data_IF_366539715242
#
_entry.id   IF_366539715242
#
_cell.length_a   1.000
_cell.length_b   1.000
_cell.length_c   1.000
_cell.angle_alpha   90.00
_cell.angle_beta   90.00
_cell.angle_gamma   90.00
#
_symmetry.space_group_name_H-M   'P 1'
#
loop_
_entity.id
_entity.type
_entity.pdbx_description
1 polymer ?
#
# COMPACT_ATOMS: atom_id res chain seq x y z
N UNK A 1 7.88 -7.17 -4.24
CA UNK A 1 6.77 -7.00 -4.98
C UNK A 1 6.62 -8.56 -4.69
N UNK A 2 7.79 -9.19 -5.31
CA UNK A 2 7.52 -11.04 -5.42
C UNK A 2 7.09 -11.69 -4.02
N UNK A 3 8.43 -11.10 -3.09
CA UNK A 3 7.91 -11.99 -1.48
C UNK A 3 6.76 -11.84 -1.38
N UNK A 4 5.97 -10.38 -1.16
CA UNK A 4 4.52 -9.74 -0.66
C UNK A 4 3.77 -10.95 -1.40
N UNK A 5 3.62 -11.07 -2.31
CA UNK A 5 2.95 -11.49 -3.78
C UNK A 5 2.87 -13.10 -3.22
N UNK A 6 3.79 -13.73 -2.45
CA UNK A 6 3.95 -15.06 -2.03
C UNK A 6 3.23 -15.08 -0.52
N UNK A 7 3.98 -14.50 0.23
CA UNK A 7 2.84 -14.28 1.74
C UNK A 7 1.57 -14.01 1.37
N UNK A 8 0.79 -13.24 0.49
CA UNK A 8 -0.39 -12.90 0.42
C UNK A 8 -1.68 -14.06 -0.31
N UNK A 9 -0.11 -14.94 -1.44
CA UNK A 9 -1.14 -16.04 -1.63
C UNK A 9 -1.09 -17.38 -0.73
N UNK A 10 0.20 -17.51 -0.20
CA UNK A 10 0.40 -18.45 0.64
C UNK A 10 -0.52 -18.33 1.90
N UNK A 11 -1.01 -17.04 2.33
CA UNK A 11 -1.80 -16.67 3.51
C UNK A 11 -3.36 -16.98 3.43
N UNK A 12 -3.99 -16.69 1.78
CA UNK A 12 -4.85 -17.01 1.46
C UNK A 12 -5.03 -18.60 1.23
N UNK A 13 -4.24 -19.30 0.76
CA UNK A 13 -4.30 -20.97 0.95
C UNK A 13 -4.31 -21.33 1.94
N UNK A 14 -3.64 -20.89 3.24
CA UNK A 14 -3.78 -21.16 4.73
C UNK A 14 -4.65 -21.11 5.40
N UNK A 15 -5.72 -20.18 5.43
CA UNK A 15 -6.68 -19.10 5.50
C UNK A 15 -8.08 -20.47 4.51
N UNK A 16 -7.99 -20.40 2.90
CA UNK A 16 -8.61 -21.26 2.49
C UNK A 16 -8.94 -22.56 3.06
N UNK A 17 -7.38 -23.48 3.66
CA UNK A 17 -7.47 -24.95 4.16
C UNK A 17 -7.83 -24.93 5.67
N UNK A 18 -7.72 -23.95 6.16
CA UNK A 18 -7.83 -24.20 7.74
C UNK A 18 -10.14 -23.59 7.73
N UNK A 19 -10.50 -22.97 6.32
CA UNK A 19 -12.05 -23.11 6.67
C UNK A 19 -12.53 -24.00 5.84
N UNK A 20 -11.97 -25.11 5.01
CA UNK A 20 -12.63 -26.29 5.12
C UNK A 20 -12.32 -27.18 5.41
N UNK A 21 -11.52 -27.34 6.60
CA UNK A 21 -11.11 -28.37 7.95
C UNK A 21 -12.04 -27.87 8.62
N UNK A 22 -12.44 -26.40 8.96
CA UNK A 22 -13.47 -26.25 9.76
C UNK A 22 -14.82 -26.73 9.60
N UNK A 23 -15.33 -26.47 8.16
CA UNK A 23 -16.55 -26.64 8.26
C UNK A 23 -16.77 -28.19 7.79
N UNK A 24 -15.73 -29.08 7.48
CA UNK A 24 -15.34 -30.69 7.84
C UNK A 24 -15.65 -30.85 9.00
N UNK A 25 -15.38 -30.43 9.97
CA UNK A 25 -15.29 -30.87 11.58
C UNK A 25 -16.93 -30.25 12.17
N UNK A 26 -17.11 -29.37 11.86
CA UNK A 26 -18.15 -28.46 12.34
C UNK A 26 -18.86 -27.80 11.78
N UNK A 27 -19.83 -28.06 11.12
CA UNK A 27 -20.76 -27.38 10.28
C UNK A 27 -21.50 -26.10 10.76
N UNK A 28 -21.50 -26.20 12.14
CA UNK A 28 -22.29 -25.25 12.75
C UNK A 28 -21.90 -23.76 13.36
N UNK A 29 -20.12 -24.06 13.12
CA UNK A 29 -19.77 -22.71 13.68
C UNK A 29 -19.38 -21.85 11.96
N UNK A 30 -19.59 -22.53 10.91
CA UNK A 30 -19.85 -22.18 9.23
C UNK A 30 -20.93 -20.80 9.45
N UNK A 31 -21.87 -20.94 10.28
CA UNK A 31 -23.34 -20.26 10.69
C UNK A 31 -22.86 -18.60 11.30
N UNK A 32 -21.98 -18.63 12.10
CA UNK A 32 -21.12 -17.65 12.99
C UNK A 32 -20.45 -17.35 11.84
N UNK A 33 -19.56 -18.15 11.11
CA UNK A 33 -18.23 -17.80 10.10
C UNK A 33 -18.64 -16.74 8.92
N UNK A 34 -19.59 -17.10 8.32
CA UNK A 34 -20.24 -16.33 7.44
C UNK A 34 -20.45 -14.73 7.39
N UNK A 35 -21.04 -14.19 8.25
CA UNK A 35 -21.63 -13.20 8.98
C UNK A 35 -20.52 -11.55 9.10
N UNK A 36 -19.17 -12.90 9.91
CA UNK A 36 -18.10 -12.12 10.08
C UNK A 36 -16.93 -11.64 8.66
N UNK A 37 -16.75 -12.98 7.92
CA UNK A 37 -15.96 -12.97 6.32
C UNK A 37 -16.58 -11.32 5.87
N UNK A 38 -18.17 -11.75 5.74
CA UNK A 38 -18.82 -10.29 4.79
C UNK A 38 -18.30 -9.28 5.78
N UNK A 39 -18.45 -8.82 6.76
CA UNK A 39 -18.21 -7.71 8.01
C UNK A 39 -16.33 -7.56 7.15
N UNK A 40 -15.83 -8.62 7.52
CA UNK A 40 -14.34 -8.61 7.25
C UNK A 40 -13.87 -7.76 6.10
N UNK A 41 -14.89 -8.31 4.65
CA UNK A 41 -14.69 -7.78 3.61
C UNK A 41 -15.06 -6.42 3.73
N UNK A 42 -16.28 -6.21 3.91
CA UNK A 42 -16.96 -4.78 3.82
C UNK A 42 -15.67 -3.73 4.52
N UNK A 43 -15.41 -4.37 5.74
CA UNK A 43 -14.18 -3.39 6.17
C UNK A 43 -13.11 -3.16 5.71
N UNK A 44 -12.61 -3.74 5.60
CA UNK A 44 -11.12 -4.52 4.04
C UNK A 44 -11.53 -3.41 2.86
N UNK A 45 -12.59 -3.15 2.22
CA UNK A 45 -12.83 -2.63 0.88
C UNK A 45 -13.17 -0.91 1.47
N UNK A 46 -13.46 -0.67 2.82
CA UNK A 46 -13.55 0.66 3.53
C UNK A 46 -12.50 1.13 3.71
N UNK A 47 -11.76 0.53 3.97
CA UNK A 47 -10.03 0.81 4.43
C UNK A 47 -9.56 0.97 2.79
N UNK A 48 -9.37 0.07 2.34
CA UNK A 48 -8.64 0.39 0.60
C UNK A 48 -8.79 1.33 -0.18
N UNK A 49 -10.32 1.74 -0.13
CA UNK A 49 -10.09 3.39 -0.25
C UNK A 49 -9.79 4.37 0.27
N UNK A 50 -9.80 4.10 1.46
CA UNK A 50 -8.60 5.19 2.65
C UNK A 50 -7.51 4.97 2.15
N UNK A 51 -7.25 4.41 2.36
CA UNK A 51 -5.35 3.90 2.47
C UNK A 51 -4.68 4.24 1.22
N UNK A 52 -5.39 4.33 0.27
CA UNK A 52 -4.86 4.79 -1.28
C UNK A 52 -4.70 6.07 -1.09
N UNK A 53 -5.91 6.70 -0.80
CA UNK A 53 -5.49 8.50 -0.67
C UNK A 53 -4.31 8.73 0.15
N UNK A 54 -4.44 8.02 1.14
CA UNK A 54 -3.01 7.96 2.06
C UNK A 54 -2.09 7.94 1.37
N UNK A 55 -1.66 6.89 0.63
CA UNK A 55 -0.53 6.33 -0.11
C UNK A 55 -0.17 8.01 -1.10
N UNK A 56 -1.13 8.06 -1.41
CA UNK A 56 -0.92 9.02 -2.58
C UNK A 56 -0.39 10.38 -1.91
N UNK A 57 -0.82 10.78 -0.57
CA UNK A 57 -0.65 12.12 -0.13
C UNK A 57 1.04 11.91 0.30
N UNK A 58 1.43 11.07 1.10
CA UNK A 58 2.49 10.64 1.39
C UNK A 58 3.35 10.14 0.29
N UNK A 59 3.13 9.77 -1.23
CA UNK A 59 3.87 10.44 -2.25
C UNK A 59 4.09 11.56 -2.55
N UNK A 60 3.12 12.47 -2.31
CA UNK A 60 3.47 14.21 -2.66
C UNK A 60 4.49 14.62 -1.30
N UNK A 61 4.47 14.28 -0.54
CA UNK A 61 5.08 14.66 0.97
C UNK A 61 6.76 14.50 1.24
N UNK A 62 7.35 13.46 0.45
CA UNK A 62 8.57 12.95 0.45
C UNK A 62 9.46 13.77 -0.78
N UNK A 63 8.89 14.07 -2.12
CA UNK A 63 9.35 14.64 -3.30
C UNK A 63 10.24 16.26 -2.51
N UNK A 64 8.74 16.78 -1.91
CA UNK A 64 9.73 18.13 -1.57
C UNK A 64 10.74 18.21 -0.26
N UNK A 65 10.92 17.47 0.35
CA UNK A 65 12.00 16.92 1.33
C UNK A 65 13.19 16.92 0.28
N UNK A 66 13.23 15.72 -0.25
CA UNK A 66 14.08 15.47 -1.31
C UNK A 66 14.78 16.91 -2.02
N UNK A 67 13.71 17.41 -2.84
CA UNK A 67 14.46 18.31 -3.72
C UNK A 67 14.79 19.95 -2.97
N UNK A 68 14.17 19.72 -1.42
CA UNK A 68 14.95 21.11 -0.93
C UNK A 68 15.90 20.92 -0.08
N UNK A 69 16.25 19.50 -0.01
CA UNK A 69 17.84 18.86 0.19
C UNK A 69 18.68 18.97 -0.82
N UNK A 70 18.38 18.59 -2.08
CA UNK A 70 19.19 18.96 -3.51
C UNK A 70 19.34 20.27 -3.55
N UNK A 71 17.94 21.05 -3.49
CA UNK A 71 18.55 23.11 -3.50
C UNK A 71 19.31 23.07 -2.38
N UNK A 72 19.45 22.87 -1.72
CA UNK A 72 20.34 23.00 -0.46
C UNK A 72 22.04 22.56 -0.49
N UNK A 73 21.99 21.91 -0.89
CA UNK A 73 23.78 20.74 -1.22
C UNK A 73 23.98 21.86 -2.67
N UNK A 74 23.21 22.07 -3.42
CA UNK A 74 23.67 22.57 -4.85
C UNK A 74 23.84 24.66 -4.19
N UNK A 75 22.85 25.14 -3.76
CA UNK A 75 23.15 26.20 -2.95
C UNK A 75 23.62 27.21 -1.84
N UNK A 76 24.86 25.77 -1.41
CA UNK A 76 25.23 26.04 0.21
C UNK A 76 26.26 26.49 -0.14
N UNK A 77 26.89 27.47 -0.84
CA UNK A 77 27.75 28.45 -0.75
C UNK A 77 26.80 30.11 -0.63
N UNK A 78 25.85 30.02 -1.70
CA UNK A 78 24.96 31.95 -2.12
C UNK A 78 24.49 31.28 -0.18
N UNK A 79 23.86 30.45 0.03
CA UNK A 79 22.93 30.40 1.77
C UNK A 79 23.87 30.82 2.67
N UNK A 80 25.42 30.60 2.97
CA UNK A 80 26.33 30.72 3.65
C UNK A 80 26.54 32.32 3.36
N UNK A 81 26.55 32.69 2.30
CA UNK A 81 27.16 34.12 1.94
C UNK A 81 25.88 34.81 2.34
N UNK A 82 24.84 34.52 2.16
CA UNK A 82 23.76 35.30 3.02
C UNK A 82 23.51 35.47 4.22
N UNK A 83 24.24 34.39 5.21
CA UNK A 83 23.84 33.96 6.31
C UNK A 83 22.18 33.62 6.63
N UNK A 84 21.82 32.70 5.64
CA UNK A 84 20.65 32.22 5.69
C UNK A 84 20.29 31.06 6.31
N UNK A 85 21.26 30.47 6.79
CA UNK A 85 20.97 29.10 7.34
C UNK A 85 20.41 28.47 8.21
N UNK A 86 20.44 29.33 9.25
CA UNK A 86 19.20 29.19 10.14
C UNK A 86 18.06 29.05 9.35
N UNK A 87 17.33 29.74 8.97
CA UNK A 87 15.96 29.49 8.05
C UNK A 87 15.91 28.63 7.38
N UNK A 88 17.15 27.83 6.40
CA UNK A 88 16.96 26.85 5.52
C UNK A 88 16.41 25.36 6.40
N UNK A 89 17.69 25.70 7.95
CA UNK A 89 17.37 24.44 8.47
C UNK A 89 15.88 24.46 9.43
N UNK A 90 15.65 25.43 9.14
CA UNK A 90 13.93 25.38 10.09
C UNK A 90 12.63 24.94 8.79
N UNK A 91 12.80 25.63 7.59
CA UNK A 91 12.19 25.19 6.70
C UNK A 91 12.20 23.04 6.10
N UNK A 92 13.54 23.17 6.51
CA UNK A 92 13.87 21.51 6.54
C UNK A 92 12.98 20.98 7.24
N UNK A 93 13.39 21.09 8.77
CA UNK A 93 12.47 20.65 9.75
C UNK A 93 11.19 20.26 9.54
N UNK A 94 10.36 21.39 9.47
CA UNK A 94 8.67 21.96 8.74
C UNK A 94 8.63 20.31 8.05
N UNK A 95 9.43 20.35 6.62
CA UNK A 95 9.12 19.60 6.05
C UNK A 95 8.96 18.00 5.91
N UNK A 96 10.10 17.64 6.78
CA UNK A 96 10.55 16.74 7.90
C UNK A 96 9.41 16.54 8.86
N UNK A 97 8.73 16.93 9.41
CA UNK A 97 7.71 17.37 10.39
C UNK A 97 6.51 16.79 9.93
N UNK A 98 6.45 17.21 8.25
CA UNK A 98 5.06 17.12 7.58
C UNK A 98 4.92 15.79 7.05
N UNK A 99 6.29 14.92 6.59
CA UNK A 99 6.41 13.65 6.48
C UNK A 99 6.18 12.91 7.31
N UNK A 100 6.46 13.14 8.20
CA UNK A 100 6.49 12.17 9.43
C UNK A 100 5.01 11.84 10.20
N UNK A 101 4.85 13.40 9.98
CA UNK A 101 3.24 13.24 10.29
C UNK A 101 2.27 12.36 9.71
N UNK A 102 2.87 12.23 8.17
CA UNK A 102 1.90 12.14 7.04
C UNK A 102 2.03 10.33 7.19
N UNK A 103 3.64 9.66 7.63
CA UNK A 103 3.80 8.55 7.89
C UNK A 103 2.82 7.91 9.09
N UNK A 104 2.97 8.65 10.14
CA UNK A 104 2.01 8.65 11.33
C UNK A 104 0.45 7.83 11.01
N UNK A 105 -0.03 9.41 10.20
CA UNK A 105 -1.52 8.63 9.64
C UNK A 105 -1.73 7.85 9.09
N UNK A 106 -0.69 7.68 8.33
CA UNK A 106 -0.32 6.05 7.32
C UNK A 106 -0.46 4.49 7.81
N UNK A 107 0.19 4.31 8.73
CA UNK A 107 -0.18 3.59 10.12
C UNK A 107 -0.80 3.90 11.09
N UNK A 108 -1.49 4.35 11.52
CA UNK A 108 -2.24 4.72 12.82
C UNK A 108 -3.85 4.17 11.24
N UNK A 109 -3.52 4.88 10.45
CA UNK A 109 -4.58 3.89 9.23
C UNK A 109 -4.60 2.50 9.30
N UNK A 110 -3.83 1.94 9.06
CA UNK A 110 -3.39 0.87 8.79
C UNK A 110 -3.84 0.06 10.01
N UNK A 111 -3.29 0.09 11.35
CA UNK A 111 -3.61 -0.73 12.99
C UNK A 111 -5.17 -0.70 13.49
N UNK A 112 -5.27 0.91 12.79
CA UNK A 112 -7.03 0.52 12.38
C UNK A 112 -8.00 -0.09 12.17
N UNK A 113 -7.31 -0.89 10.87
CA UNK A 113 -8.10 -1.72 10.66
C UNK A 113 -7.67 -3.16 11.12
N UNK A 114 -6.36 -3.00 11.39
CA UNK A 114 -5.92 -4.62 11.99
C UNK A 114 -7.10 -4.77 13.16
N UNK A 115 -6.98 -3.54 14.52
CA UNK A 115 -7.76 -3.95 15.42
C UNK A 115 -9.15 -4.18 14.89
N UNK A 116 -9.97 -3.77 13.94
CA UNK A 116 -10.90 -3.55 13.90
C UNK A 116 -11.41 -5.73 13.43
N UNK A 117 -10.55 -5.80 12.65
CA UNK A 117 -10.41 -7.16 12.01
C UNK A 117 -10.30 -8.46 13.19
N UNK A 118 -9.51 -8.01 13.92
CA UNK A 118 -8.89 -8.70 15.09
C UNK A 118 -10.23 -8.63 16.14
N UNK A 119 -10.66 -7.67 16.33
CA UNK A 119 -12.14 -7.46 16.94
C UNK A 119 -12.96 -8.69 16.69
N UNK A 120 -12.66 -8.53 15.61
CA UNK A 120 -14.35 -9.01 14.80
C UNK A 120 -13.99 -10.61 14.99
N UNK A 121 -12.78 -11.01 14.87
CA UNK A 121 -12.47 -12.29 14.67
C UNK A 121 -12.71 -13.13 16.67
N UNK A 122 -12.23 -12.01 17.86
CA UNK A 122 -12.70 -12.26 18.95
C UNK A 122 -13.89 -12.77 19.34
N UNK A 123 -14.75 -11.82 18.79
CA UNK A 123 -15.71 -12.03 19.07
C UNK A 123 -16.54 -13.42 17.89
N UNK A 124 -16.11 -13.91 17.32
CA UNK A 124 -16.18 -15.12 16.27
C UNK A 124 -15.77 -16.48 17.22
N UNK A 125 -14.76 -16.07 17.86
CA UNK A 125 -14.01 -16.97 18.56
C UNK A 125 -14.81 -17.48 19.67
N UNK A 126 -15.26 -16.03 20.78
CA UNK A 126 -16.08 -16.44 22.15
C UNK A 126 -17.67 -16.55 21.60
N UNK A 127 -18.04 -16.17 20.69
CA UNK A 127 -19.88 -16.90 20.55
C UNK A 127 -19.34 -18.16 19.72
N UNK A 128 -18.58 -18.84 18.97
CA UNK A 128 -18.65 -19.93 18.68
C UNK A 128 -18.09 -21.17 20.22
N UNK A 129 -17.44 -20.29 20.87
CA UNK A 129 -16.86 -21.23 22.00
C UNK A 129 -18.44 -21.18 22.89
N UNK A 130 -19.00 -20.32 22.79
CA UNK A 130 -19.80 -20.39 23.81
C UNK A 130 -20.91 -21.38 23.05
N UNK A 131 -21.36 -21.42 21.91
CA UNK A 131 -22.28 -22.35 21.15
C UNK A 131 -21.86 -23.85 21.35
N UNK A 132 -20.63 -23.94 21.56
CA UNK A 132 -19.86 -25.14 21.47
C UNK A 132 -20.07 -25.89 22.68
N UNK A 133 -19.89 -25.12 23.77
CA UNK A 133 -20.38 -25.41 24.90
C UNK A 133 -21.85 -25.91 25.34
N UNK A 134 -22.47 -25.38 24.94
CA UNK A 134 -23.38 -24.93 25.04
C UNK A 134 -24.30 -26.18 24.43
N UNK A 135 -23.82 -26.89 23.56
CA UNK A 135 -24.33 -28.08 22.91
C UNK A 135 -24.56 -29.30 23.78
N UNK A 136 -25.29 -30.43 23.77
CA UNK A 136 -25.87 -30.92 24.35
C UNK A 136 -24.17 -32.30 24.61
N UNK A 137 -24.21 -32.68 25.86
CA UNK A 137 -23.14 -33.83 26.11
C UNK A 137 -23.22 -35.01 25.43
N UNK A 138 -22.69 -35.49 24.09
CA UNK A 138 -22.59 -36.33 23.53
C UNK A 138 -22.65 -36.19 21.99
N UNK A 139 -23.11 -34.48 22.08
CA UNK A 139 -22.99 -34.32 19.68
C UNK A 139 -21.58 -34.20 19.19
N UNK A 140 -20.61 -33.70 19.87
CA UNK A 140 -19.37 -33.77 19.47
C UNK A 140 -18.13 -33.83 20.38
N UNK A 141 -17.58 -35.07 19.84
CA UNK A 141 -15.87 -35.61 21.06
C UNK A 141 -14.92 -34.52 21.30
N UNK A 142 -14.80 -34.59 22.35
CA UNK A 142 -13.96 -33.44 23.28
C UNK A 142 -12.72 -33.11 21.98
N UNK A 143 -12.25 -34.08 21.72
CA UNK A 143 -10.70 -33.94 20.76
C UNK A 143 -10.79 -32.85 19.65
N UNK A 144 -12.38 -33.04 19.00
CA UNK A 144 -12.83 -31.88 17.85
C UNK A 144 -13.01 -30.35 18.51
N UNK A 145 -13.57 -30.21 19.41
CA UNK A 145 -14.06 -29.36 20.53
C UNK A 145 -11.89 -28.65 20.37
N UNK A 146 -11.39 -29.03 20.73
CA UNK A 146 -9.89 -28.85 20.96
C UNK A 146 -9.15 -28.50 19.58
N UNK A 147 -9.52 -28.81 18.81
CA UNK A 147 -9.09 -28.74 16.96
C UNK A 147 -9.53 -27.67 16.71
N UNK A 148 -11.14 -27.73 16.99
CA UNK A 148 -11.69 -26.34 16.42
C UNK A 148 -11.18 -24.93 16.67
N UNK A 149 -11.00 -24.82 18.19
CA UNK A 149 -10.66 -24.02 19.05
C UNK A 149 -9.02 -23.51 18.51
N UNK A 150 -7.92 -24.74 18.46
CA UNK A 150 -7.09 -24.31 17.96
C UNK A 150 -6.91 -23.82 16.84
N UNK A 151 -7.87 -24.45 15.90
CA UNK A 151 -7.56 -24.29 14.23
C UNK A 151 -8.06 -22.80 14.02
N UNK A 152 -9.08 -22.24 15.17
CA UNK A 152 -9.90 -20.66 14.84
C UNK A 152 -8.92 -19.71 15.33
N UNK A 153 -7.68 -19.85 16.29
CA UNK A 153 -6.73 -18.83 17.03
C UNK A 153 -6.02 -18.89 15.88
N UNK A 154 -5.44 -20.02 15.06
CA UNK A 154 -4.46 -20.09 13.66
C UNK A 154 -4.98 -19.04 13.20
N UNK A 155 -6.13 -19.35 12.67
CA UNK A 155 -7.14 -18.95 11.28
C UNK A 155 -6.84 -17.19 11.58
N UNK A 156 -7.04 -16.58 12.73
CA UNK A 156 -7.22 -15.46 13.32
C UNK A 156 -5.87 -14.87 12.91
N UNK A 157 -4.78 -14.92 13.60
CA UNK A 157 -3.30 -14.67 13.61
C UNK A 157 -3.14 -14.76 12.30
N UNK A 158 -3.21 -15.92 11.18
CA UNK A 158 -3.18 -15.69 9.95
C UNK A 158 -3.73 -14.98 9.12
N UNK A 159 -4.77 -14.42 9.63
CA UNK A 159 -6.17 -13.34 8.64
C UNK A 159 -5.33 -12.04 9.04
N UNK A 160 -5.20 -11.89 10.01
CA UNK A 160 -4.32 -10.57 10.98
C UNK A 160 -2.94 -10.20 9.67
N UNK A 161 -2.06 -11.08 9.75
CA UNK A 161 -0.91 -10.98 8.91
C UNK A 161 -1.12 -10.88 7.28
N UNK A 162 -2.27 -11.77 6.71
CA UNK A 162 -2.61 -11.66 5.27
C UNK A 162 -3.75 -10.36 5.18
N UNK A 163 -4.02 -9.82 6.04
CA UNK A 163 -4.58 -8.28 5.86
C UNK A 163 -3.60 -7.21 6.23
N UNK A 164 -2.56 -7.15 6.71
CA UNK A 164 -1.43 -6.59 6.45
C UNK A 164 -0.60 -6.69 5.53
N UNK A 165 -0.54 -8.02 4.67
CA UNK A 165 0.42 -8.11 3.30
C UNK A 165 -0.39 -7.77 2.15
N UNK A 166 -1.57 -7.76 2.23
CA UNK A 166 -2.85 -7.33 1.38
C UNK A 166 -2.89 -5.58 1.06
N UNK A 167 -2.98 -5.60 2.31
CA UNK A 167 -2.64 -3.69 2.25
C UNK A 167 -1.15 -3.21 1.67
N UNK A 168 0.26 -3.96 2.19
CA UNK A 168 1.22 -3.74 1.73
C UNK A 168 1.32 -4.05 -0.21
N UNK A 169 0.95 -4.72 -0.35
CA UNK A 169 0.62 -5.33 -1.71
C UNK A 169 0.04 -4.04 -2.60
N UNK A 170 -1.13 -3.70 -1.97
CA UNK A 170 -1.92 -3.15 -2.66
C UNK A 170 -1.53 -1.73 -3.01
N UNK A 171 -0.63 -1.19 -1.56
CA UNK A 171 0.24 0.17 -1.75
C UNK A 171 1.16 0.04 -2.88
N UNK A 172 2.16 -0.51 -3.39
CA UNK A 172 3.09 -1.44 -3.64
C UNK A 172 2.46 -1.38 -5.61
N UNK A 173 1.09 -1.88 -5.57
CA UNK A 173 0.00 -2.03 -6.47
C UNK A 173 0.45 -0.19 -7.35
N UNK A 174 -0.07 1.32 -6.68
CA UNK A 174 -0.15 2.09 -6.77
C UNK A 174 1.03 2.81 -7.50
N UNK A 175 2.32 2.17 -7.18
CA UNK A 175 3.66 2.78 -7.60
C UNK A 175 3.22 1.90 -9.52
N UNK A 176 3.34 0.84 -9.32
CA UNK A 176 3.50 0.09 -10.19
C UNK A 176 2.38 0.38 -11.68
N UNK A 177 1.10 1.17 -11.03
CA UNK A 177 0.16 1.62 -11.96
C UNK A 177 0.40 3.01 -12.46
N UNK A 178 1.82 3.62 -11.70
CA UNK A 178 2.22 4.70 -12.04
C UNK A 178 3.59 4.33 -13.04
N UNK A 179 3.87 3.59 -12.72
CA UNK A 179 5.09 3.05 -14.33
C UNK A 179 3.99 3.09 -15.12
N UNK A 180 3.06 2.37 -15.38
CA UNK A 180 2.10 2.00 -16.51
C UNK A 180 1.80 3.28 -16.96
N UNK A 181 1.59 4.74 -16.53
CA UNK A 181 0.95 5.66 -17.04
C UNK A 181 1.89 6.13 -17.45
N UNK A 182 3.43 6.22 -17.21
CA UNK A 182 4.51 6.66 -17.83
C UNK A 182 4.49 5.80 -19.13
N UNK A 183 4.32 4.50 -19.19
CA UNK A 183 4.49 4.03 -20.45
C UNK A 183 3.92 4.44 -21.52
N UNK A 184 2.55 4.91 -21.30
CA UNK A 184 1.84 5.26 -22.62
C UNK A 184 1.40 6.78 -22.74
N UNK A 185 2.32 7.61 -21.77
CA UNK A 185 2.45 8.77 -22.32
C UNK A 185 3.18 8.93 -24.17
N UNK A 186 2.79 10.21 -24.86
CA UNK A 186 3.05 10.69 -26.07
C UNK A 186 4.36 10.83 -25.81
N UNK A 187 5.44 9.63 -26.58
CA UNK A 187 6.96 9.66 -27.19
C UNK A 187 7.14 11.19 -27.79
N UNK A 188 8.44 11.73 -27.16
CA UNK A 188 8.72 12.76 -28.18
C UNK A 188 9.39 12.41 -29.35
N UNK A 189 9.06 13.06 -30.29
CA UNK A 189 9.81 12.99 -31.49
C UNK A 189 11.13 11.98 -31.52
N UNK A 190 11.39 11.48 -32.51
CA UNK A 190 12.73 10.27 -32.60
C UNK A 190 13.82 12.00 -32.68
N UNK A 191 14.72 11.79 -31.52
CA UNK A 191 16.01 12.80 -32.13
C UNK A 191 16.86 12.13 -33.76
N UNK A 192 16.30 11.59 -34.33
CA UNK A 192 16.59 11.54 -35.48
C UNK A 192 16.30 10.59 -36.53
N UNK A 193 15.52 11.36 -36.99
CA UNK A 193 14.36 10.95 -39.01
C UNK A 193 16.01 11.09 -39.95
N UNK A 194 15.95 9.47 -39.91
CA UNK A 194 16.89 9.02 -41.07
C UNK A 194 16.56 9.60 -42.73
N UNK A 195 15.17 9.71 -42.65
CA UNK A 195 14.60 10.42 -44.24
C UNK A 195 15.12 11.59 -44.44
N UNK A 196 15.59 12.54 -42.95
CA UNK A 196 15.59 14.03 -43.04
C UNK A 196 17.22 14.52 -42.57
N UNK A 197 18.12 13.32 -42.75
CA UNK A 197 19.49 13.65 -42.01
C UNK A 197 19.81 15.24 -42.62
N UNK A 198 20.45 16.36 -42.10
CA UNK A 198 21.31 16.74 -42.70
C UNK A 198 22.61 16.43 -43.49
N UNK A 199 23.43 17.02 -44.33
CA UNK A 199 24.84 16.05 -44.74
C UNK A 199 25.48 16.36 -43.70
N UNK A 200 26.43 15.89 -43.57
CA UNK A 200 27.48 16.00 -42.53
C UNK A 200 28.34 17.19 -42.23
N UNK A 201 28.34 18.20 -43.15
CA UNK A 201 28.83 19.49 -43.95
C UNK A 201 28.02 20.88 -43.27
N UNK A 202 26.32 20.27 -42.77
CA UNK A 202 25.59 20.62 -41.90
C UNK A 202 25.89 21.15 -40.48
N UNK A 203 25.93 22.83 -40.21
CA UNK A 203 25.63 23.85 -41.27
C UNK A 203 26.87 24.29 -41.34
N UNK A 204 26.62 24.84 -42.82
CA UNK A 204 27.96 25.07 -43.41
C UNK A 204 28.36 26.85 -43.46
N UNK A 205 26.77 27.59 -43.10
CA UNK A 205 26.88 28.69 -42.75
C UNK A 205 26.53 29.05 -41.40
N UNK A 206 26.18 28.36 -40.79
CA UNK A 206 25.36 28.57 -39.37
C UNK A 206 24.13 29.90 -39.42
N UNK A 207 23.64 30.08 -40.25
CA UNK A 207 22.59 30.79 -40.47
C UNK A 207 21.55 30.37 -40.02
N UNK A 208 20.86 30.82 -38.83
CA UNK A 208 19.52 30.66 -38.05
C UNK A 208 18.45 31.79 -38.59
N UNK A 209 17.79 31.31 -39.66
CA UNK A 209 15.90 32.08 -39.79
C UNK A 209 15.02 31.49 -39.48
N UNK A 210 14.48 32.66 -38.18
CA UNK A 210 13.72 32.51 -37.27
C UNK A 210 12.71 33.16 -38.26
N UNK A 211 11.65 31.97 -38.90
CA UNK A 211 10.23 32.50 -39.36
C UNK A 211 9.14 32.40 -38.18
N UNK A 212 8.34 33.58 -38.06
CA UNK A 212 7.29 33.51 -37.38
C UNK A 212 7.09 32.45 -36.10
N UNK A 213 8.37 31.92 -35.50
CA UNK A 213 8.58 31.53 -34.06
C UNK A 213 7.61 31.84 -33.06
N UNK A 214 6.17 31.11 -32.67
CA UNK A 214 5.72 31.82 -31.20
C UNK A 214 6.08 30.46 -30.22
N UNK A 215 6.54 31.57 -29.07
CA UNK A 215 6.68 30.50 -28.20
C UNK A 215 5.74 30.39 -27.12
N UNK A 216 5.24 29.57 -26.77
CA UNK A 216 4.07 29.73 -25.29
C UNK A 216 4.93 29.85 -24.56
N UNK A 217 4.84 30.76 -23.49
CA UNK A 217 5.16 30.86 -21.92
C UNK A 217 4.27 30.73 -21.20
#
# INVERSE_FOLDING_TARGET
>A
IPFTMTFVISGTVEVAATVVVMIMVTWQVVLVAVPAVIGVLYIQRYYIASARELVRINGTTKAPVMNYAAESMLGVVTIRAFAATNRFIQTNLQLIDMDATMFFYTNAALEWVLLRVEAMQIVVIVTSSILLVMLPAGSVAPGFLGLCLSYALTLSSAQVFLTRFYSNLENYMISVERIKQFMHLPSEPPAVISDRRPAPSWPSEGKINLENLRVRT
#
